data_IF_526934819289
#
_entry.id   IF_526934819289
#
_cell.length_a   1.000
_cell.length_b   1.000
_cell.length_c   1.000
_cell.angle_alpha   90.00
_cell.angle_beta   90.00
_cell.angle_gamma   90.00
#
_symmetry.space_group_name_H-M   'P 1'
#
loop_
_entity.id
_entity.type
_entity.pdbx_description
1 polymer ?
#
# COMPACT_ATOMS: atom_id res chain seq x y z
N UNK A 1 -32.78 22.65 -11.33
CA UNK A 1 -32.05 23.21 -9.93
C UNK A 1 -32.29 23.33 -8.68
N UNK A 2 -33.63 23.15 -8.06
CA UNK A 2 -33.72 22.36 -6.80
C UNK A 2 -32.99 20.96 -6.63
N UNK A 3 -33.75 20.20 -7.25
CA UNK A 3 -33.24 18.62 -7.70
C UNK A 3 -31.60 18.33 -7.40
N UNK A 4 -30.78 18.96 -8.14
CA UNK A 4 -29.74 19.33 -8.14
C UNK A 4 -28.99 19.49 -6.72
N UNK A 5 -29.30 20.85 -6.22
CA UNK A 5 -29.44 21.08 -4.87
C UNK A 5 -29.40 20.05 -3.65
N UNK A 6 -30.86 19.14 -4.19
CA UNK A 6 -30.92 18.14 -2.86
C UNK A 6 -29.34 16.87 -3.46
N UNK A 7 -29.31 16.76 -4.30
CA UNK A 7 -28.48 16.19 -4.40
C UNK A 7 -26.99 16.22 -3.70
N UNK A 8 -26.56 17.68 -4.11
CA UNK A 8 -25.45 18.46 -3.61
C UNK A 8 -25.55 18.34 -1.93
N UNK A 9 -26.79 18.38 -1.58
CA UNK A 9 -26.86 18.66 0.16
C UNK A 9 -26.50 17.09 0.69
N UNK A 10 -26.71 15.84 -0.08
CA UNK A 10 -26.53 14.52 0.43
C UNK A 10 -24.95 13.95 0.46
N UNK A 11 -24.49 15.02 -0.12
CA UNK A 11 -22.86 14.31 0.19
C UNK A 11 -22.25 14.76 1.30
N UNK A 12 -21.09 13.93 1.82
CA UNK A 12 -20.00 14.65 3.14
C UNK A 12 -19.60 15.98 2.62
N UNK A 13 -19.74 16.64 3.70
CA UNK A 13 -19.30 18.11 3.42
C UNK A 13 -17.72 18.12 4.28
N UNK A 14 -17.43 17.44 5.08
CA UNK A 14 -16.22 17.69 5.96
C UNK A 14 -15.62 15.35 6.10
N UNK A 15 -14.62 15.58 5.77
CA UNK A 15 -14.11 13.93 6.00
C UNK A 15 -12.89 13.93 6.99
N UNK A 16 -12.94 13.17 7.75
CA UNK A 16 -12.00 12.56 8.73
C UNK A 16 -11.68 11.10 8.20
N UNK A 17 -10.70 10.73 7.75
CA UNK A 17 -9.91 9.51 8.10
C UNK A 17 -9.95 8.53 8.72
N UNK A 18 -10.13 7.12 8.91
CA UNK A 18 -9.23 6.53 9.48
C UNK A 18 -8.07 6.81 10.49
N UNK A 19 -7.67 6.32 11.34
CA UNK A 19 -6.79 6.78 12.15
C UNK A 19 -5.93 5.47 11.86
N UNK A 20 -4.87 5.75 11.45
CA UNK A 20 -3.88 4.41 11.12
C UNK A 20 -2.76 4.39 12.67
N UNK A 21 -2.82 3.08 13.05
CA UNK A 21 -1.72 3.34 14.35
C UNK A 21 -0.29 3.08 13.61
N UNK A 22 1.04 3.50 13.84
CA UNK A 22 2.20 2.81 13.32
C UNK A 22 2.66 2.75 14.64
N UNK A 23 4.51 2.38 14.95
CA UNK A 23 5.18 2.30 16.18
C UNK A 23 5.24 3.51 16.52
N UNK A 24 5.32 4.49 16.30
CA UNK A 24 5.41 5.92 17.31
C UNK A 24 4.21 6.20 17.42
N UNK A 25 3.27 7.06 16.66
CA UNK A 25 2.82 7.72 16.15
C UNK A 25 1.47 6.66 15.68
N UNK A 26 0.19 7.53 15.79
CA UNK A 26 -1.11 7.55 15.21
C UNK A 26 -2.03 8.67 14.21
N UNK A 27 -1.97 8.13 13.10
CA UNK A 27 -2.09 9.66 11.79
C UNK A 27 -3.32 9.18 11.49
N UNK A 28 -3.69 10.40 10.92
CA UNK A 28 -5.07 10.18 10.17
C UNK A 28 -5.31 11.79 9.32
N UNK A 29 -6.47 12.07 9.15
CA UNK A 29 -6.30 13.21 7.82
C UNK A 29 -7.94 13.59 7.83
N UNK A 30 -7.88 14.95 8.13
CA UNK A 30 -9.45 15.62 7.86
C UNK A 30 -9.50 16.95 6.88
N UNK A 31 -10.44 16.63 6.06
CA UNK A 31 -10.93 17.74 5.08
C UNK A 31 -11.52 18.45 5.42
N UNK A 32 -11.72 19.71 5.70
CA UNK A 32 -13.29 20.53 5.96
C UNK A 32 -14.03 20.95 4.44
N UNK A 33 -15.53 20.97 5.17
CA UNK A 33 -16.16 21.25 4.30
C UNK A 33 -16.37 22.24 2.84
N UNK A 34 -15.40 22.97 3.23
CA UNK A 34 -15.09 24.04 2.06
C UNK A 34 -13.33 24.02 1.75
N UNK A 35 -12.99 22.80 1.62
CA UNK A 35 -11.59 22.72 1.67
C UNK A 35 -11.24 21.48 0.58
N UNK A 36 -10.14 21.47 -0.25
CA UNK A 36 -10.12 20.53 -1.74
C UNK A 36 -8.75 19.90 -1.53
N UNK A 37 -8.34 20.09 -0.26
CA UNK A 37 -7.24 19.25 0.46
C UNK A 37 -7.10 18.83 1.59
N UNK A 38 -6.60 17.97 1.93
CA UNK A 38 -6.44 17.70 3.58
C UNK A 38 -5.05 18.37 4.32
N UNK A 39 -5.39 18.51 5.73
CA UNK A 39 -4.72 18.33 6.84
C UNK A 39 -4.65 17.05 7.22
N UNK A 40 -3.15 16.89 7.21
CA UNK A 40 -3.09 15.67 8.04
C UNK A 40 -2.13 15.91 9.26
N UNK A 41 -2.63 14.77 9.96
CA UNK A 41 -2.52 15.22 11.89
C UNK A 41 -2.01 13.79 12.44
N UNK A 42 -1.16 14.15 12.91
CA UNK A 42 -0.56 12.91 14.29
C UNK A 42 -1.02 13.24 15.75
N UNK A 43 -0.57 12.11 16.72
CA UNK A 43 0.03 12.08 17.93
C UNK A 43 0.75 10.95 18.25
N UNK A 44 1.52 11.28 19.19
CA UNK A 44 2.78 9.92 19.87
C UNK A 44 1.26 8.98 20.68
N UNK A 45 1.75 7.77 20.08
CA UNK A 45 0.81 6.67 20.41
C UNK A 45 0.25 6.61 22.32
N UNK A 46 1.36 7.16 23.03
CA UNK A 46 1.25 7.49 24.30
C UNK A 46 0.54 8.42 24.87
N UNK A 47 0.66 9.79 24.21
CA UNK A 47 0.43 10.64 24.49
C UNK A 47 -0.93 11.37 23.61
N UNK A 48 -2.11 10.54 23.61
CA UNK A 48 -3.36 10.75 22.19
C UNK A 48 -3.44 12.56 22.45
N UNK A 49 -3.49 13.57 23.47
CA UNK A 49 -3.59 14.62 23.43
C UNK A 49 -3.01 15.54 23.37
N UNK A 50 -1.34 15.61 22.26
CA UNK A 50 -0.49 16.01 22.12
C UNK A 50 -1.01 15.79 20.88
N UNK A 51 -1.98 16.00 19.35
CA UNK A 51 -2.68 16.73 18.60
C UNK A 51 -1.58 17.20 17.78
N UNK A 52 -1.14 17.08 16.94
CA UNK A 52 -0.25 17.77 15.79
C UNK A 52 -0.31 18.04 14.36
N UNK A 53 -0.67 19.12 13.48
CA UNK A 53 -1.36 18.94 12.39
C UNK A 53 0.41 19.13 11.63
N UNK A 54 0.93 17.96 11.06
CA UNK A 54 2.34 17.49 10.43
C UNK A 54 2.52 18.41 9.44
N UNK A 55 1.43 18.16 8.02
CA UNK A 55 0.83 18.40 7.23
C UNK A 55 -0.08 19.15 6.54
N UNK A 56 -0.01 20.31 6.19
CA UNK A 56 -0.93 21.28 5.40
C UNK A 56 -1.11 21.07 4.09
N UNK A 57 -1.39 20.61 3.55
CA UNK A 57 -1.68 20.69 2.11
C UNK A 57 -2.84 21.70 1.79
N UNK A 58 -3.57 21.87 2.10
CA UNK A 58 -4.38 23.20 1.44
C UNK A 58 -3.67 24.70 1.98
N UNK A 59 -2.39 24.54 3.04
CA UNK A 59 -1.27 25.75 2.89
C UNK A 59 -0.64 25.62 1.93
N UNK A 60 -0.06 24.26 1.10
CA UNK A 60 1.17 24.53 0.02
C UNK A 60 0.27 25.02 -1.25
N UNK A 61 -1.12 24.21 -1.81
CA UNK A 61 -1.43 23.93 -2.76
C UNK A 61 -2.23 25.65 -2.84
N UNK A 62 -2.28 26.56 -1.69
CA UNK A 62 -2.94 28.04 -1.65
C UNK A 62 -1.74 28.78 -2.26
N UNK A 63 -0.71 28.38 -2.41
CA UNK A 63 0.55 29.33 -2.91
C UNK A 63 0.69 28.71 -4.49
N UNK A 64 -0.40 27.95 -5.22
CA UNK A 64 0.07 27.63 -6.13
C UNK A 64 -1.28 28.22 -7.14
N UNK A 65 -0.98 28.00 -8.77
CA UNK A 65 -1.74 27.95 -9.56
C UNK A 65 -2.76 26.55 -9.58
N UNK A 66 -2.17 25.52 -9.63
CA UNK A 66 -2.40 23.89 -9.98
C UNK A 66 -1.35 23.21 -8.59
N UNK A 67 -1.69 22.38 -8.46
CA UNK A 67 -1.46 21.75 -7.10
C UNK A 67 -1.94 19.96 -7.09
N UNK A 68 -1.08 19.05 -7.24
CA UNK A 68 -1.54 18.02 -7.25
C UNK A 68 -0.41 17.47 -6.36
N UNK A 69 -0.96 16.09 -5.21
CA UNK A 69 0.45 15.55 -4.48
C UNK A 69 0.19 14.10 -5.16
N UNK A 70 1.12 13.44 -5.65
CA UNK A 70 1.73 12.92 -6.14
C UNK A 70 1.45 11.20 -5.06
N UNK A 71 2.88 11.49 -4.59
CA UNK A 71 2.61 10.07 -3.11
C UNK A 71 3.31 10.47 -1.86
N UNK A 72 3.33 10.04 -0.86
CA UNK A 72 3.50 10.31 0.65
C UNK A 72 4.10 9.08 1.21
N UNK A 73 5.18 9.91 2.12
CA UNK A 73 5.68 8.12 2.58
C UNK A 73 6.30 8.79 3.71
N UNK A 74 6.26 7.60 4.96
CA UNK A 74 6.65 8.26 5.98
C UNK A 74 8.13 7.74 6.48
N UNK A 75 9.16 7.60 6.58
CA UNK A 75 10.24 7.48 7.38
C UNK A 75 10.26 6.31 8.49
N UNK A 76 11.22 5.26 8.23
CA UNK A 76 10.56 3.84 9.49
C UNK A 76 10.63 4.32 10.85
N UNK A 77 11.44 5.31 11.01
CA UNK A 77 11.58 6.25 12.12
C UNK A 77 10.22 7.03 12.27
N UNK A 78 9.54 7.14 11.87
CA UNK A 78 7.99 8.15 11.47
C UNK A 78 8.77 9.85 11.80
N UNK A 79 9.74 10.00 12.04
CA UNK A 79 10.69 11.42 12.12
C UNK A 79 10.55 12.12 10.75
N UNK A 80 10.56 11.54 9.83
CA UNK A 80 10.71 12.56 8.28
C UNK A 80 9.65 12.14 7.40
N UNK A 81 9.22 12.99 6.71
CA UNK A 81 7.79 12.97 5.84
C UNK A 81 8.41 13.07 3.83
N UNK A 82 8.34 12.64 3.23
CA UNK A 82 9.03 12.23 1.90
C UNK A 82 7.52 12.55 1.09
N UNK A 83 7.18 13.63 0.52
CA UNK A 83 6.28 13.28 -0.77
C UNK A 83 6.74 14.48 -1.96
N UNK A 84 6.05 13.84 -3.08
CA UNK A 84 5.87 14.47 -4.16
C UNK A 84 5.02 14.97 -4.36
N UNK A 85 5.20 16.23 -5.16
CA UNK A 85 3.81 17.41 -5.83
C UNK A 85 4.34 17.79 -7.13
N UNK A 86 3.15 17.84 -8.09
CA UNK A 86 3.10 18.63 -9.08
C UNK A 86 2.09 19.74 -8.90
N UNK A 87 2.85 21.07 -9.92
CA UNK A 87 2.51 22.11 -9.30
C UNK A 87 2.21 23.19 -11.25
N UNK A 88 2.58 22.37 -11.55
CA UNK A 88 2.76 22.52 -13.21
C UNK A 88 1.70 22.16 -14.19
N UNK A 89 0.65 20.79 -13.63
CA UNK A 89 -0.21 20.03 -13.99
C UNK A 89 0.38 19.09 -15.58
N UNK A 90 1.83 18.85 -15.57
CA UNK A 90 2.25 17.67 -16.27
C UNK A 90 2.93 16.72 -15.61
N UNK A 91 2.29 16.43 -14.72
CA UNK A 91 2.25 14.60 -13.92
C UNK A 91 3.75 14.74 -14.08
N UNK A 92 5.10 15.54 -13.94
CA UNK A 92 6.41 15.85 -13.47
C UNK A 92 6.35 16.25 -11.80
N UNK A 93 6.61 15.46 -11.56
CA UNK A 93 6.70 15.65 -9.51
C UNK A 93 8.40 16.43 -9.32
N UNK A 94 8.22 16.87 -8.18
CA UNK A 94 8.92 17.13 -7.36
C UNK A 94 9.07 16.39 -5.76
N UNK A 95 10.26 15.88 -5.80
CA UNK A 95 10.51 15.23 -4.51
C UNK A 95 10.57 16.60 -3.57
N UNK A 96 10.09 16.40 -1.93
CA UNK A 96 10.82 17.29 -0.95
C UNK A 96 10.56 16.27 0.13
N UNK A 97 11.25 16.82 0.91
CA UNK A 97 11.67 16.36 1.92
C UNK A 97 11.00 17.23 3.64
N UNK A 98 11.05 16.26 4.67
CA UNK A 98 10.76 17.54 6.07
C UNK A 98 11.37 16.46 6.91
N UNK A 99 11.74 17.16 8.25
CA UNK A 99 11.83 16.58 9.62
C UNK A 99 10.36 17.00 10.34
N UNK A 100 9.65 16.21 11.09
CA UNK A 100 8.60 16.08 11.26
C UNK A 100 9.19 16.60 13.11
N UNK A 101 7.90 17.87 13.46
CA UNK A 101 6.77 18.23 13.61
C UNK A 101 7.29 19.38 12.35
N UNK A 102 8.58 20.24 12.49
CA UNK A 102 7.93 21.50 12.44
C UNK A 102 9.34 22.37 11.35
N UNK A 103 10.23 21.17 10.86
CA UNK A 103 11.41 21.84 10.02
C UNK A 103 10.63 22.76 8.53
N UNK A 104 11.43 23.34 8.09
CA UNK A 104 11.28 23.77 6.70
C UNK A 104 11.29 22.81 5.91
N UNK A 105 10.44 22.58 4.85
CA UNK A 105 11.03 21.58 4.00
C UNK A 105 11.87 21.86 2.90
N UNK A 106 12.56 20.80 2.52
CA UNK A 106 13.66 20.91 1.53
C UNK A 106 13.41 20.08 0.39
N UNK A 107 13.30 21.05 -0.91
CA UNK A 107 13.39 20.35 -2.10
C UNK A 107 15.03 19.46 -2.57
N UNK A 108 14.30 18.16 -2.64
CA UNK A 108 15.43 16.81 -3.33
C UNK A 108 15.56 17.21 -4.62
N UNK A 109 14.91 16.80 -5.51
CA UNK A 109 14.68 16.40 -6.50
C UNK A 109 13.43 17.05 -7.91
N UNK A 110 13.60 17.29 -8.73
CA UNK A 110 12.26 17.65 -9.67
C UNK A 110 12.50 16.74 -11.04
N UNK A 111 11.41 16.47 -11.48
CA UNK A 111 11.23 15.74 -12.66
C UNK A 111 11.60 14.30 -12.37
N UNK A 112 10.47 13.68 -11.71
CA UNK A 112 9.83 12.63 -11.16
C UNK A 112 8.89 11.63 -11.15
N UNK A 113 9.08 10.69 -11.06
CA UNK A 113 7.32 10.21 -10.91
C UNK A 113 7.04 10.42 -9.55
N UNK A 114 5.67 10.00 -9.45
CA UNK A 114 4.81 10.19 -8.26
C UNK A 114 5.65 9.26 -6.94
N UNK A 115 5.51 8.35 -7.42
CA UNK A 115 6.33 6.50 -6.17
C UNK A 115 7.61 6.83 -5.48
N UNK A 116 6.82 6.66 -4.34
CA UNK A 116 7.95 6.99 -3.26
C UNK A 116 8.06 5.58 -2.67
N UNK A 117 9.32 5.11 -1.86
CA UNK A 117 9.56 3.97 -0.95
C UNK A 117 10.58 4.62 0.01
N UNK A 118 10.54 4.69 1.19
CA UNK A 118 11.58 4.22 2.02
C UNK A 118 12.28 3.06 2.37
N UNK A 119 13.46 2.69 2.35
CA UNK A 119 14.20 1.52 2.94
C UNK A 119 14.10 1.64 4.47
N UNK A 120 14.89 -0.01 4.75
CA UNK A 120 14.44 0.26 5.55
C UNK A 120 15.62 0.19 6.65
N UNK A 121 17.28 0.99 5.85
CA UNK A 121 18.25 1.20 6.19
C UNK A 121 18.80 2.07 7.16
N UNK A 122 17.52 2.94 7.65
CA UNK A 122 18.19 4.33 8.45
C UNK A 122 18.41 3.84 9.81
N UNK A 123 19.06 5.14 9.78
CA UNK A 123 20.36 5.15 11.16
C UNK A 123 19.78 6.34 11.75
N UNK A 124 20.60 7.30 12.87
CA UNK A 124 20.35 8.79 13.04
C UNK A 124 20.61 9.32 11.95
N UNK A 125 21.42 9.19 11.04
CA UNK A 125 21.96 10.15 10.51
C UNK A 125 21.96 9.71 8.55
N UNK A 126 21.40 8.59 8.61
CA UNK A 126 21.25 8.33 6.96
C UNK A 126 19.71 7.98 6.68
N UNK A 127 19.48 7.40 5.97
CA UNK A 127 18.60 6.92 5.23
C UNK A 127 18.26 6.90 3.48
N UNK A 128 18.14 5.85 2.42
CA UNK A 128 17.50 5.25 1.52
C UNK A 128 15.81 5.71 1.33
N UNK A 129 16.14 6.43 -0.09
CA UNK A 129 14.83 6.77 -0.56
C UNK A 129 14.23 6.35 -1.92
N UNK A 130 13.75 5.77 -2.44
CA UNK A 130 13.61 5.15 -3.77
C UNK A 130 12.39 5.50 -4.54
N UNK A 131 12.64 5.74 -5.94
CA UNK A 131 11.47 6.83 -6.18
C UNK A 131 11.38 6.39 -8.27
N UNK A 132 10.92 6.65 -8.57
CA UNK A 132 10.95 6.44 -10.01
C UNK A 132 11.10 7.43 -10.99
N UNK A 133 11.46 7.41 -11.87
CA UNK A 133 11.54 8.33 -13.19
C UNK A 133 10.62 7.95 -14.43
N UNK A 134 10.21 8.89 -15.16
CA UNK A 134 9.46 8.69 -16.03
C UNK A 134 10.67 8.66 -17.89
N UNK A 135 10.36 7.81 -19.43
CA UNK A 135 10.63 8.18 -19.98
C UNK A 135 10.20 9.15 -20.88
N UNK A 136 10.41 9.37 -22.32
CA UNK A 136 10.81 10.60 -23.14
C UNK A 136 8.70 10.92 -23.33
N UNK A 137 8.06 9.75 -23.02
CA UNK A 137 6.75 9.12 -23.57
C UNK A 137 5.50 9.63 -21.96
N UNK A 138 6.34 10.04 -20.92
CA UNK A 138 6.22 9.76 -19.44
C UNK A 138 5.35 8.75 -19.22
N UNK A 139 6.22 7.52 -19.24
CA UNK A 139 5.84 6.17 -18.86
C UNK A 139 6.89 5.87 -17.92
N UNK A 140 6.64 5.53 -16.47
CA UNK A 140 7.88 5.28 -15.28
C UNK A 140 8.49 4.13 -15.86
N UNK A 141 9.56 4.70 -16.07
CA UNK A 141 10.60 3.22 -16.68
C UNK A 141 12.08 2.84 -16.11
N UNK A 142 11.69 3.85 -15.01
CA UNK A 142 13.02 3.49 -14.25
C UNK A 142 12.63 3.64 -12.79
N UNK A 143 13.50 2.83 -12.03
CA UNK A 143 13.67 3.04 -10.67
C UNK A 143 15.08 3.41 -10.03
N UNK A 144 15.12 4.89 -8.96
CA UNK A 144 16.32 5.41 -8.62
C UNK A 144 16.28 5.25 -6.88
N UNK A 145 17.54 5.12 -6.39
CA UNK A 145 17.62 5.74 -5.16
C UNK A 145 18.37 6.68 -4.77
N UNK A 146 17.61 7.53 -3.75
CA UNK A 146 18.64 8.73 -3.21
C UNK A 146 19.20 8.31 -1.83
N UNK A 147 20.52 7.96 -1.24
CA UNK A 147 21.10 8.38 -0.32
C UNK A 147 20.93 9.49 0.19
N UNK A 148 20.26 9.78 1.76
CA UNK A 148 20.03 10.75 2.44
C UNK A 148 20.81 11.04 3.26
N UNK A 149 21.74 12.51 3.82
CA UNK A 149 22.15 12.36 4.92
C UNK A 149 21.36 13.54 5.59
N UNK A 150 20.74 12.79 6.90
CA UNK A 150 19.38 13.55 7.68
C UNK A 150 19.62 14.37 8.54
N UNK A 151 21.23 14.81 8.40
CA UNK A 151 21.93 15.71 9.39
C UNK A 151 22.10 16.86 8.29
N UNK A 152 22.15 16.91 7.06
CA UNK A 152 22.37 17.94 6.28
C UNK A 152 21.64 17.09 4.64
N UNK A 153 20.20 17.78 4.86
CA UNK A 153 19.07 16.68 3.94
C UNK A 153 19.22 17.77 2.86
N UNK A 154 19.76 19.17 2.78
CA UNK A 154 20.05 19.90 1.82
C UNK A 154 21.35 19.38 0.66
N UNK A 155 22.11 18.87 1.21
CA UNK A 155 23.53 18.05 0.62
C UNK A 155 23.02 17.68 -0.63
N UNK A 156 23.80 17.53 -1.79
CA UNK A 156 23.43 17.41 -3.21
C UNK A 156 23.63 15.69 -3.06
N UNK A 157 22.81 14.28 -3.23
CA UNK A 157 23.42 13.42 -3.44
C UNK A 157 22.79 13.34 -4.75
N UNK A 158 24.12 12.31 -5.21
CA UNK A 158 23.31 11.82 -7.00
C UNK A 158 22.61 10.73 -6.64
N UNK A 159 21.48 10.64 -7.34
CA UNK A 159 20.48 9.80 -7.51
C UNK A 159 21.36 8.09 -8.07
N UNK A 160 21.10 6.99 -7.88
CA UNK A 160 21.37 5.80 -8.40
C UNK A 160 20.60 5.18 -9.05
N UNK A 161 20.28 5.12 -10.61
CA UNK A 161 19.82 3.67 -11.15
C UNK A 161 19.60 2.53 -10.56
N UNK A 162 18.44 2.05 -9.91
CA UNK A 162 18.56 0.56 -9.25
C UNK A 162 17.94 -0.32 -10.55
N UNK A 163 16.89 0.01 -11.17
CA UNK A 163 16.58 -0.91 -12.23
C UNK A 163 15.35 -0.24 -13.16
N UNK A 164 15.92 -0.47 -15.01
CA UNK A 164 15.44 -0.18 -16.18
C UNK A 164 14.28 -1.00 -16.77
N UNK A 165 13.55 -0.14 -17.11
CA UNK A 165 12.75 -1.59 -18.01
C UNK A 165 12.57 -0.86 -19.34
N UNK A 166 12.89 -1.75 -20.45
CA UNK A 166 13.66 -1.16 -21.51
C UNK A 166 12.25 -1.69 -22.55
N UNK A 167 11.53 -2.18 -22.44
CA UNK A 167 9.96 -2.52 -23.02
C UNK A 167 9.27 -1.86 -22.74
N UNK A 168 8.50 -0.66 -23.75
CA UNK A 168 7.80 0.25 -23.61
C UNK A 168 6.24 -0.01 -23.28
N UNK A 169 5.76 -1.46 -23.63
CA UNK A 169 4.52 -1.91 -22.97
C UNK A 169 4.82 -2.10 -21.57
N UNK A 170 5.90 -2.29 -20.48
CA UNK A 170 6.09 -2.17 -19.56
C UNK A 170 5.89 -1.25 -18.63
N UNK A 171 5.73 -1.00 -17.09
CA UNK A 171 5.53 0.65 -16.84
C UNK A 171 6.43 -0.45 -14.74
N UNK A 172 7.02 0.45 -14.19
CA UNK A 172 7.62 0.40 -13.05
C UNK A 172 7.21 1.11 -12.13
N UNK A 173 6.59 0.45 -11.19
CA UNK A 173 6.09 0.81 -9.90
C UNK A 173 6.98 0.48 -8.64
N UNK A 174 6.71 0.97 -7.82
CA UNK A 174 7.73 0.57 -5.91
C UNK A 174 6.61 0.06 -5.18
N UNK A 175 7.07 -0.94 -4.16
CA UNK A 175 6.01 -1.52 -3.34
C UNK A 175 7.20 -2.40 -2.01
N UNK A 176 6.10 -2.50 -0.62
CA UNK A 176 7.20 -2.84 -0.44
C UNK A 176 6.14 -4.26 1.04
N UNK A 177 7.14 -5.17 0.38
CA UNK A 177 6.59 -6.31 1.30
C UNK A 177 5.83 -5.97 2.83
N UNK A 178 5.00 -6.61 3.27
CA UNK A 178 4.30 -6.47 4.82
C UNK A 178 5.42 -6.56 5.86
N UNK A 179 6.27 -7.18 5.54
CA UNK A 179 7.28 -7.83 6.36
C UNK A 179 8.15 -6.69 6.57
N UNK A 180 8.12 -5.93 5.64
CA UNK A 180 9.58 -5.06 5.62
C UNK A 180 10.87 -5.27 5.31
N UNK A 181 11.01 -6.31 5.10
CA UNK A 181 12.27 -7.19 4.41
C UNK A 181 12.18 -6.92 3.22
N UNK A 182 11.77 -6.15 1.93
CA UNK A 182 11.80 -6.50 0.80
C UNK A 182 10.94 -5.57 -0.10
N UNK A 183 11.69 -4.88 -0.38
CA UNK A 183 10.95 -3.68 -1.94
C UNK A 183 11.01 -4.99 -2.93
N UNK A 184 9.17 -3.85 -3.60
CA UNK A 184 8.99 -4.73 -4.59
C UNK A 184 9.35 -3.96 -5.70
N UNK A 185 10.32 -4.30 -6.50
CA UNK A 185 10.15 -3.31 -8.10
C UNK A 185 9.30 -3.82 -9.12
N UNK A 186 8.30 -3.49 -9.27
CA UNK A 186 7.01 -4.15 -10.21
C UNK A 186 7.23 -3.73 -11.50
N UNK A 187 7.48 -4.50 -12.53
CA UNK A 187 7.10 -4.05 -13.70
C UNK A 187 5.96 -4.96 -14.49
N UNK A 188 5.28 -4.06 -15.04
CA UNK A 188 3.57 -4.67 -15.12
C UNK A 188 3.29 -3.87 -16.57
N UNK A 189 2.79 -4.57 -17.51
CA UNK A 189 1.82 -4.48 -18.41
C UNK A 189 0.24 -4.73 -18.69
N UNK A 190 -0.67 -4.91 -19.41
CA UNK A 190 -1.48 -4.78 -19.47
C UNK A 190 -2.53 -6.11 -18.88
N UNK A 191 -1.50 -7.63 -18.84
CA UNK A 191 -1.64 -9.24 -18.55
C UNK A 191 -0.62 -9.56 -18.38
N UNK A 192 0.38 -8.79 -18.12
CA UNK A 192 1.77 -9.32 -17.77
C UNK A 192 2.80 -8.84 -16.46
N UNK A 193 3.23 -9.69 -15.65
CA UNK A 193 4.02 -8.98 -14.60
C UNK A 193 5.31 -9.76 -14.39
N UNK A 194 6.28 -9.02 -13.91
CA UNK A 194 7.69 -9.46 -13.83
C UNK A 194 7.77 -8.62 -12.73
N UNK A 195 8.63 -9.35 -11.06
CA UNK A 195 9.19 -8.68 -9.82
C UNK A 195 10.32 -9.32 -9.68
N UNK A 196 10.69 -7.91 -8.91
CA UNK A 196 12.42 -7.94 -8.67
C UNK A 196 12.19 -7.46 -7.20
N UNK A 197 12.74 -8.23 -6.33
CA UNK A 197 13.34 -8.11 -4.99
C UNK A 197 14.41 -7.83 -4.80
N UNK A 198 14.41 -6.44 -3.90
CA UNK A 198 15.19 -5.66 -3.31
C UNK A 198 15.60 -5.81 -1.54
N UNK A 199 16.53 -5.80 -0.67
CA UNK A 199 16.00 -6.38 0.05
C UNK A 199 16.40 -4.70 0.73
N UNK A 200 15.02 -4.42 1.88
CA UNK A 200 15.25 -3.25 2.05
C UNK A 200 16.33 -2.76 3.08
N UNK A 201 16.72 -3.71 3.79
CA UNK A 201 17.40 -3.64 4.91
C UNK A 201 19.04 -2.96 4.30
N UNK A 202 19.35 -3.82 2.77
CA UNK A 202 20.34 -3.48 1.86
C UNK A 202 20.21 -2.65 0.43
N UNK A 203 19.51 -1.66 0.66
CA UNK A 203 19.09 -1.28 -0.72
C UNK A 203 20.81 -0.34 -1.62
N UNK A 204 21.37 -0.60 -1.41
CA UNK A 204 22.58 -1.07 -2.51
C UNK A 204 22.82 -2.31 -3.09
N UNK A 205 22.21 -3.50 -2.75
CA UNK A 205 22.63 -4.01 -3.27
C UNK A 205 21.77 -4.84 -4.68
N UNK A 206 22.11 -5.44 -5.44
CA UNK A 206 21.44 -5.78 -6.91
C UNK A 206 19.68 -6.13 -6.87
N UNK A 207 19.15 -5.83 -7.44
CA UNK A 207 17.43 -6.10 -7.30
C UNK A 207 17.57 -7.41 -8.00
N UNK A 208 17.34 -8.62 -7.58
CA UNK A 208 16.62 -10.18 -8.33
C UNK A 208 15.54 -10.21 -8.43
N UNK A 209 15.52 -10.59 -9.68
CA UNK A 209 14.34 -11.39 -10.47
C UNK A 209 13.88 -12.16 -9.79
N UNK A 210 12.96 -12.84 -9.29
CA UNK A 210 12.06 -13.55 -8.65
C UNK A 210 10.91 -14.61 -9.29
N UNK A 211 10.68 -14.03 -10.72
CA UNK A 211 10.23 -14.98 -11.86
C UNK A 211 9.83 -13.61 -12.66
N UNK A 212 10.91 -14.26 -13.93
CA UNK A 212 10.87 -13.81 -15.30
C UNK A 212 9.39 -13.28 -15.96
N UNK A 213 8.88 -12.95 -16.28
CA UNK A 213 7.55 -12.58 -17.04
C UNK A 213 7.62 -13.63 -17.93
N UNK A 214 6.34 -14.02 -18.15
CA UNK A 214 5.54 -14.87 -19.05
C UNK A 214 4.46 -14.32 -19.59
N UNK A 215 4.27 -14.33 -20.94
CA UNK A 215 3.55 -12.88 -21.65
C UNK A 215 1.91 -13.87 -21.41
N UNK A 216 1.60 -13.37 -20.77
CA UNK A 216 -0.41 -13.12 -20.33
C UNK A 216 -0.42 -13.90 -19.14
N UNK A 217 0.69 -13.86 -18.50
CA UNK A 217 1.08 -14.08 -16.84
C UNK A 217 1.31 -13.06 -15.85
N UNK A 218 0.05 -12.70 -15.02
CA UNK A 218 0.29 -12.09 -14.07
C UNK A 218 0.27 -12.76 -12.58
N UNK A 219 1.11 -12.03 -12.12
CA UNK A 219 1.05 -12.26 -10.43
C UNK A 219 2.00 -11.53 -9.76
N UNK A 220 1.37 -11.25 -8.43
CA UNK A 220 1.60 -10.61 -6.75
C UNK A 220 2.95 -11.28 -6.29
N UNK A 221 3.74 -11.15 -5.41
CA UNK A 221 4.34 -11.13 -4.30
C UNK A 221 3.82 -10.68 -2.88
N UNK A 222 3.67 -11.48 -1.99
CA UNK A 222 3.97 -11.13 -0.41
C UNK A 222 5.09 -12.22 0.40
N UNK A 223 5.19 -11.61 1.50
CA UNK A 223 6.67 -12.23 2.26
C UNK A 223 6.33 -12.24 3.78
N UNK A 224 6.34 -13.62 4.44
CA UNK A 224 6.76 -13.62 6.00
C UNK A 224 7.95 -14.18 5.66
N UNK A 225 8.88 -14.06 7.23
CA UNK A 225 9.89 -14.80 7.15
C UNK A 225 10.16 -16.46 6.94
N UNK A 226 11.16 -16.61 6.15
CA UNK A 226 10.77 -17.95 5.32
C UNK A 226 10.81 -18.00 4.29
N UNK A 227 9.04 -17.15 3.94
CA UNK A 227 8.66 -17.94 2.46
C UNK A 227 8.33 -16.72 1.53
N UNK A 228 8.33 -16.72 0.91
CA UNK A 228 7.44 -16.20 -0.26
C UNK A 228 5.81 -16.06 -1.01
N UNK A 229 5.31 -15.71 -1.11
CA UNK A 229 3.95 -16.07 -1.75
C UNK A 229 3.84 -15.58 -3.38
N UNK A 230 3.28 -16.34 -4.23
CA UNK A 230 2.79 -15.87 -5.31
C UNK A 230 1.69 -16.16 -5.52
N UNK A 231 0.34 -15.10 -5.79
CA UNK A 231 -0.40 -15.12 -6.65
C UNK A 231 -0.42 -14.95 -7.86
N UNK A 232 -0.68 -15.81 -8.77
CA UNK A 232 -0.31 -16.07 -10.45
C UNK A 232 -1.90 -16.45 -11.15
N UNK A 233 -2.00 -16.27 -12.51
CA UNK A 233 -3.06 -16.91 -13.04
C UNK A 233 -2.53 -17.80 -14.16
N UNK A 234 -1.26 -18.53 -13.72
CA UNK A 234 -0.42 -19.25 -15.06
C UNK A 234 -1.28 -20.66 -14.86
N UNK A 235 -2.10 -20.88 -13.80
CA UNK A 235 -2.95 -22.10 -13.94
C UNK A 235 -4.17 -22.01 -14.34
N UNK A 236 -4.71 -20.92 -14.61
CA UNK A 236 -5.59 -20.10 -14.88
C UNK A 236 -6.55 -19.20 -14.60
N UNK A 237 -7.45 -18.58 -15.15
CA UNK A 237 -7.83 -16.60 -14.96
C UNK A 237 -8.39 -16.89 -13.15
N UNK A 238 -8.87 -18.10 -12.80
CA UNK A 238 -9.48 -18.03 -11.33
C UNK A 238 -7.86 -17.79 -10.64
N UNK A 239 -6.89 -17.98 -10.83
CA UNK A 239 -5.52 -17.60 -10.13
C UNK A 239 -5.45 -18.84 -8.94
N UNK A 240 -4.19 -18.93 -8.11
CA UNK A 240 -3.16 -19.92 -7.65
C UNK A 240 -2.62 -19.57 -6.64
N UNK A 241 -2.01 -19.81 -5.71
CA UNK A 241 -1.39 -19.29 -4.78
C UNK A 241 -0.04 -20.56 -4.44
N UNK A 242 1.18 -20.38 -4.64
CA UNK A 242 2.06 -20.96 -4.49
C UNK A 242 2.96 -20.48 -3.32
N UNK A 243 3.63 -21.04 -2.82
CA UNK A 243 4.80 -20.50 -1.82
C UNK A 243 6.09 -21.16 -2.45
N UNK A 244 7.30 -20.38 -1.98
CA UNK A 244 8.55 -20.65 -2.39
C UNK A 244 9.50 -20.45 -0.96
N UNK A 245 10.06 -21.49 -0.44
CA UNK A 245 10.69 -21.13 0.87
C UNK A 245 12.09 -20.10 0.48
N UNK A 246 11.92 -19.24 1.22
CA UNK A 246 13.60 -17.99 1.06
C UNK A 246 14.49 -18.60 0.44
N UNK A 247 14.90 -19.57 1.41
CA UNK A 247 16.73 -20.39 1.62
C UNK A 247 16.98 -20.40 0.04
N UNK A 248 16.10 -20.75 -1.19
CA UNK A 248 15.79 -20.98 -2.62
C UNK A 248 16.04 -19.72 -3.06
N UNK A 249 16.08 -18.57 -2.55
CA UNK A 249 16.50 -17.44 -3.38
C UNK A 249 17.82 -16.94 -3.57
N UNK A 250 18.29 -16.61 -5.29
CA UNK A 250 19.40 -16.87 -5.39
C UNK A 250 20.38 -18.27 -6.44
N UNK A 251 18.83 -19.28 -6.21
CA UNK A 251 19.42 -20.69 -6.44
C UNK A 251 18.92 -20.39 -8.28
N UNK A 252 19.30 -20.97 -9.19
CA UNK A 252 19.38 -21.18 -10.51
C UNK A 252 17.95 -21.43 -11.23
N UNK A 253 17.24 -22.11 -10.64
CA UNK A 253 16.02 -22.79 -10.78
C UNK A 253 15.31 -22.92 -8.97
N UNK A 254 13.97 -21.74 -8.99
CA UNK A 254 13.01 -21.63 -8.04
C UNK A 254 12.59 -22.60 -8.03
N UNK A 255 11.78 -23.66 -6.85
CA UNK A 255 11.05 -24.82 -6.82
C UNK A 255 9.98 -23.83 -6.09
N UNK A 256 8.61 -23.37 -6.84
CA UNK A 256 7.34 -23.05 -6.57
C UNK A 256 6.49 -24.16 -6.25
N UNK A 257 6.44 -24.31 -4.83
CA UNK A 257 4.81 -25.22 -4.34
C UNK A 257 3.59 -24.94 -4.61
N UNK A 258 2.75 -25.35 -5.32
CA UNK A 258 1.29 -25.00 -4.75
C UNK A 258 0.73 -25.12 -3.33
N UNK A 259 0.30 -24.08 -2.74
CA UNK A 259 -0.11 -23.66 -1.37
C UNK A 259 -2.00 -24.36 -1.83
N UNK A 260 -2.56 -23.42 -3.00
CA UNK A 260 -4.11 -23.33 -2.88
C UNK A 260 -4.03 -23.32 -4.78
N UNK A 261 -4.27 -24.49 -5.20
CA UNK A 261 -4.55 -24.87 -6.77
C UNK A 261 -5.94 -24.17 -7.26
N UNK A 262 -5.86 -23.60 -8.76
CA UNK A 262 -6.71 -22.98 -9.31
C UNK A 262 -7.92 -23.76 -8.92
N UNK A 263 -8.99 -22.73 -8.84
CA UNK A 263 -10.49 -23.83 -9.15
C UNK A 263 -11.61 -23.14 -9.84
N UNK A 264 -12.57 -23.42 -10.62
CA UNK A 264 -13.61 -22.65 -11.28
C UNK A 264 -14.77 -21.99 -10.58
N UNK A 265 -14.79 -22.65 -8.80
CA UNK A 265 -15.96 -21.93 -8.54
C UNK A 265 -15.59 -20.59 -7.54
N UNK A 266 -14.01 -20.69 -7.89
CA UNK A 266 -13.73 -19.17 -6.62
C UNK A 266 -12.77 -18.67 -7.54
N UNK A 267 -12.61 -17.15 -7.05
CA UNK A 267 -11.46 -16.36 -7.53
C UNK A 267 -10.79 -16.18 -6.66
N UNK A 268 -9.13 -16.68 -6.20
CA UNK A 268 -8.35 -15.68 -5.51
C UNK A 268 -8.05 -14.36 -6.01
N UNK A 269 -8.88 -13.51 -5.41
CA UNK A 269 -7.97 -11.80 -5.54
C UNK A 269 -6.88 -11.20 -4.85
N UNK A 270 -6.45 -11.79 -4.27
CA UNK A 270 -5.48 -11.25 -2.92
C UNK A 270 -5.17 -12.55 -1.82
N UNK A 271 -3.65 -11.84 -1.53
CA UNK A 271 -3.14 -12.33 -0.53
C UNK A 271 -2.56 -11.31 0.91
N UNK A 272 -2.44 -11.58 1.68
CA UNK A 272 -2.22 -10.53 2.57
C UNK A 272 -0.80 -11.49 3.76
N UNK A 273 0.01 -11.01 3.54
CA UNK A 273 1.46 -11.90 4.38
C UNK A 273 1.33 -11.50 5.89
N UNK A 274 0.99 -11.98 6.66
CA UNK A 274 1.32 -11.30 8.13
C UNK A 274 1.88 -12.49 8.77
N UNK A 275 2.87 -12.31 9.90
CA UNK A 275 3.86 -13.06 10.99
C UNK A 275 3.25 -13.97 11.51
N UNK A 276 1.67 -13.76 11.48
CA UNK A 276 1.22 -15.68 11.93
C UNK A 276 0.42 -16.39 10.96
N UNK A 277 0.59 -15.86 9.97
CA UNK A 277 0.04 -16.74 8.16
C UNK A 277 -0.50 -16.05 7.44
N UNK A 278 -1.26 -16.17 6.36
CA UNK A 278 -2.30 -15.67 5.25
C UNK A 278 -3.30 -15.17 5.86
N UNK A 279 -4.21 -13.83 4.86
CA UNK A 279 -5.27 -13.33 4.61
C UNK A 279 -5.29 -13.46 3.54
N UNK A 280 -6.73 -14.58 2.87
CA UNK A 280 -6.76 -14.45 1.28
C UNK A 280 -8.60 -13.61 1.35
N UNK A 281 -8.28 -12.79 0.08
CA UNK A 281 -9.59 -12.53 -0.74
C UNK A 281 -9.52 -13.63 -1.41
N UNK A 282 -11.04 -14.35 -1.40
CA UNK A 282 -11.48 -14.76 -2.35
C UNK A 282 -13.16 -14.64 -2.81
N UNK A 283 -13.47 -14.84 -4.05
CA UNK A 283 -15.02 -13.88 -4.84
C UNK A 283 -15.34 -15.83 -4.84
N UNK A 284 -16.59 -15.67 -4.00
CA UNK A 284 -17.59 -17.03 -4.51
C UNK A 284 -18.23 -17.09 -5.79
N UNK A 285 -18.35 -17.22 -6.38
CA UNK A 285 -18.36 -17.72 -7.88
C UNK A 285 -20.16 -17.63 -7.78
N UNK A 286 -20.99 -18.48 -6.68
CA UNK A 286 -22.15 -19.20 -6.29
C UNK A 286 -22.60 -18.23 -5.59
N UNK A 287 -22.33 -17.44 -5.30
CA UNK A 287 -23.00 -16.34 -4.10
C UNK A 287 -22.50 -14.71 -5.00
N UNK A 288 -21.53 -14.58 -5.49
CA UNK A 288 -20.94 -13.31 -5.85
C UNK A 288 -20.86 -12.79 -4.89
N UNK A 289 -19.81 -13.17 -3.92
CA UNK A 289 -19.47 -12.66 -2.64
C UNK A 289 -18.21 -12.51 -2.79
N UNK A 290 -17.40 -11.32 -2.64
CA UNK A 290 -15.51 -11.58 -1.55
C UNK A 290 -15.69 -11.72 -0.23
N UNK A 291 -15.25 -12.49 0.32
CA UNK A 291 -15.03 -13.04 1.17
C UNK A 291 -13.24 -13.16 2.01
N UNK A 292 -12.64 -13.01 3.29
CA UNK A 292 -11.75 -13.41 3.47
C UNK A 292 -11.81 -14.67 4.28
N UNK A 293 -10.57 -15.05 3.91
CA UNK A 293 -9.95 -16.47 4.42
C UNK A 293 -8.80 -16.82 5.03
N UNK A 294 -9.11 -17.41 5.99
CA UNK A 294 -7.13 -17.06 7.12
C UNK A 294 -6.27 -18.21 7.34
N UNK A 295 -5.88 -18.33 6.90
CA UNK A 295 -4.39 -19.28 6.73
C UNK A 295 -3.57 -19.38 8.05
N UNK A 296 -3.21 -20.52 8.27
CA UNK A 296 -2.37 -20.55 9.90
C UNK A 296 -1.49 -21.82 9.40
N UNK A 297 -0.42 -21.81 9.15
CA UNK A 297 0.92 -22.97 9.21
C UNK A 297 1.47 -23.00 10.61
N UNK A 298 1.95 -24.40 10.40
CA UNK A 298 3.20 -24.85 10.86
C UNK A 298 4.34 -24.72 10.74
N UNK A 299 5.20 -25.05 11.51
CA UNK A 299 6.86 -25.38 11.10
C UNK A 299 7.19 -25.32 9.97
N UNK A 300 6.69 -26.54 9.29
CA UNK A 300 7.02 -27.26 8.26
C UNK A 300 6.04 -27.14 6.81
N UNK A 301 5.24 -25.46 7.20
CA UNK A 301 4.24 -24.81 6.18
C UNK A 301 3.38 -25.70 5.68
N UNK A 302 2.94 -26.71 6.91
CA UNK A 302 1.44 -27.73 6.57
C UNK A 302 0.04 -26.43 7.06
N UNK A 303 -0.98 -26.45 6.54
CA UNK A 303 -1.62 -25.18 6.77
C UNK A 303 -2.46 -26.17 8.24
N UNK A 304 -2.76 -25.24 8.90
CA UNK A 304 -3.46 -25.86 10.40
C UNK A 304 -4.42 -25.57 10.51
N UNK A 305 -5.01 -24.42 10.06
CA UNK A 305 -6.02 -23.69 10.20
C UNK A 305 -6.54 -23.33 9.05
N UNK A 306 -8.09 -23.51 7.92
CA UNK A 306 -8.46 -22.79 7.33
C UNK A 306 -9.50 -22.14 7.04
N UNK A 307 -9.90 -20.76 7.60
CA UNK A 307 -11.60 -20.70 7.97
C UNK A 307 -11.86 -19.24 7.12
N UNK A 308 -13.02 -19.57 6.95
CA UNK A 308 -13.73 -18.32 6.25
C UNK A 308 -14.03 -17.46 7.30
N UNK A 309 -13.53 -15.86 7.29
CA UNK A 309 -14.22 -14.95 8.01
C UNK A 309 -15.72 -15.14 7.69
N UNK A 310 -16.61 -14.97 8.72
CA UNK A 310 -18.30 -14.35 8.84
C UNK A 310 -18.94 -13.36 8.15
N UNK A 311 -19.14 -13.59 7.16
CA UNK A 311 -20.62 -12.26 6.07
C UNK A 311 -21.79 -12.04 6.73
N UNK A 312 -22.17 -10.61 7.01
CA UNK A 312 -23.82 -10.80 6.71
C UNK A 312 -24.59 -11.77 6.17
N UNK A 313 -25.84 -12.17 6.43
CA UNK A 313 -26.79 -12.82 5.99
C UNK A 313 -27.09 -12.85 4.48
N UNK A 314 -27.00 -10.81 4.17
CA UNK A 314 -26.62 -10.14 2.90
C UNK A 314 -25.74 -10.40 1.91
N UNK A 315 -26.16 -10.46 0.73
CA UNK A 315 -24.84 -10.64 -0.18
C UNK A 315 -23.59 -8.94 -0.06
N UNK A 316 -22.56 -9.06 0.66
CA UNK A 316 -22.21 -8.19 0.21
C UNK A 316 -20.55 -8.55 0.04
N UNK A 317 -19.80 -7.69 0.27
CA UNK A 317 -18.16 -7.34 -0.50
C UNK A 317 -17.31 -7.44 1.28
N UNK A 318 -16.49 -8.24 1.49
CA UNK A 318 -15.43 -7.91 2.56
C UNK A 318 -13.96 -7.48 1.79
N UNK A 319 -13.62 -6.99 2.43
CA UNK A 319 -12.15 -6.38 2.20
C UNK A 319 -11.16 -6.27 3.01
N UNK A 320 -9.88 -6.57 3.43
CA UNK A 320 -8.75 -6.21 4.45
C UNK A 320 -8.31 -4.83 3.63
N UNK A 321 -8.75 -4.12 4.91
CA UNK A 321 -8.25 -2.86 4.81
C UNK A 321 -6.57 -2.63 5.20
N UNK A 322 -6.05 -1.73 4.94
CA UNK A 322 -4.85 -1.46 5.06
C UNK A 322 -4.63 -1.83 6.91
N UNK A 323 -3.74 -2.98 7.04
CA UNK A 323 -2.86 -3.26 8.84
C UNK A 323 -1.54 -3.21 8.55
N UNK A 324 -1.16 -1.97 8.88
CA UNK A 324 0.31 -1.33 8.60
C UNK A 324 1.38 -2.26 10.28
N UNK A 325 0.60 -3.06 10.83
CA UNK A 325 1.79 -3.76 11.74
C UNK A 325 1.32 -5.41 11.35
N UNK A 326 2.68 -5.96 10.76
CA UNK A 326 2.86 -7.26 10.15
C UNK A 326 2.89 -8.37 11.45
N UNK A 327 2.57 -8.15 12.59
CA UNK A 327 2.26 -8.78 13.74
C UNK A 327 0.91 -8.63 14.26
N UNK A 328 0.06 -8.22 13.70
CA UNK A 328 -1.22 -7.40 14.47
C UNK A 328 -2.26 -8.51 14.72
N UNK A 329 -3.08 -9.20 15.21
CA UNK A 329 -3.92 -9.69 15.01
C UNK A 329 -5.23 -8.98 15.16
N UNK A 330 -5.11 -8.02 15.14
CA UNK A 330 -6.56 -6.84 15.18
C UNK A 330 -6.62 -6.61 13.70
N UNK A 331 -7.29 -6.94 12.66
CA UNK A 331 -7.56 -6.40 11.07
C UNK A 331 -8.21 -5.69 11.30
N UNK A 332 -8.24 -4.82 10.08
CA UNK A 332 -9.30 -3.82 9.47
C UNK A 332 -10.45 -4.52 8.59
N UNK A 333 -11.46 -4.19 8.40
CA UNK A 333 -12.11 -5.05 7.51
C UNK A 333 -12.84 -3.78 7.18
N UNK A 334 -13.48 -3.80 5.65
CA UNK A 334 -14.42 -2.82 4.66
C UNK A 334 -15.36 -3.52 4.56
N UNK A 335 -17.10 -3.49 4.89
CA UNK A 335 -17.48 -3.94 3.94
C UNK A 335 -18.90 -2.79 3.83
N UNK A 336 -18.94 -3.81 2.37
CA UNK A 336 -20.36 -2.75 1.81
C UNK A 336 -21.44 -4.09 0.76
N UNK A 337 -22.58 -3.00 1.12
CA UNK A 337 -22.95 -4.01 -0.20
C UNK A 337 -24.12 -3.02 -0.99
N UNK A 338 -25.58 -3.64 -1.72
CA UNK A 338 -26.23 -2.72 -2.38
C UNK A 338 -26.97 -1.93 -1.73
N UNK A 339 -27.52 -2.33 -0.21
CA UNK A 339 -28.54 -1.64 0.61
C UNK A 339 -27.77 -1.46 1.86
N UNK A 340 -26.10 -1.55 1.97
CA UNK A 340 -25.32 -1.42 3.44
C UNK A 340 -24.56 -0.37 2.73
N UNK A 341 -24.09 1.10 3.43
CA UNK A 341 -22.84 1.63 2.56
C UNK A 341 -21.73 1.25 3.25
N UNK A 342 -20.59 1.63 2.76
CA UNK A 342 -19.45 1.22 3.39
C UNK A 342 -19.10 1.43 4.55
N UNK A 343 -18.68 0.56 5.12
CA UNK A 343 -18.24 0.79 6.94
C UNK A 343 -17.16 -0.59 7.44
N UNK A 344 -16.37 0.23 7.87
CA UNK A 344 -15.23 0.12 8.56
C UNK A 344 -15.16 -0.50 9.90
N UNK A 345 -14.60 -1.78 10.17
CA UNK A 345 -14.70 -2.72 11.31
C UNK A 345 -13.12 -3.50 11.91
N UNK A 346 -12.66 -2.95 13.29
CA UNK A 346 -11.92 -3.80 13.56
C UNK A 346 -12.27 -5.33 13.78
N UNK A 347 -11.48 -6.57 13.45
CA UNK A 347 -12.08 -7.59 13.64
C UNK A 347 -10.26 -8.28 14.59
N UNK A 348 -10.68 -8.53 15.46
CA UNK A 348 -9.84 -8.92 16.87
C UNK A 348 -9.63 -10.43 15.97
N UNK A 349 -8.74 -11.34 16.17
CA UNK A 349 -8.92 -12.71 14.90
C UNK A 349 -8.04 -13.43 16.61
N UNK A 350 -8.66 -13.37 17.88
CA UNK A 350 -7.96 -14.28 19.14
C UNK A 350 -9.53 -14.33 19.36
N UNK A 351 -9.98 -12.93 19.93
CA UNK A 351 -11.27 -13.36 20.41
C UNK A 351 -12.75 -13.39 19.71
N UNK A 352 -12.09 -12.70 18.22
CA UNK A 352 -13.57 -12.42 16.81
C UNK A 352 -14.14 -11.45 17.56
N UNK A 353 -13.74 -10.50 18.38
CA UNK A 353 -14.76 -8.84 18.84
C UNK A 353 -14.28 -7.97 17.60
N UNK A 354 -15.36 -8.09 17.29
CA UNK A 354 -15.39 -6.99 15.94
C UNK A 354 -16.25 -5.92 16.93
N UNK A 355 -16.04 -4.41 15.90
CA UNK A 355 -15.80 -3.01 16.94
C UNK A 355 -16.15 -2.33 15.60
N UNK A 356 -17.01 -1.60 14.94
CA UNK A 356 -17.48 -0.73 14.25
C UNK A 356 -16.35 0.48 14.36
N UNK A 357 -15.97 1.15 13.11
CA UNK A 357 -15.10 2.17 13.34
C UNK A 357 -15.72 3.41 12.33
N UNK A 358 -16.03 3.03 11.44
CA UNK A 358 -16.98 4.29 10.64
C UNK A 358 -17.39 3.38 9.73
N UNK A 359 -18.62 4.57 9.50
CA UNK A 359 -19.85 4.24 8.72
C UNK A 359 -19.64 5.84 7.60
N UNK A 360 -20.48 5.10 6.26
CA UNK A 360 -20.22 6.29 5.24
C UNK A 360 -21.81 6.89 5.33
N UNK A 361 -21.99 8.24 6.06
CA UNK A 361 -23.38 8.38 6.22
C UNK A 361 -24.33 8.49 4.80
N UNK A 362 -25.42 8.39 5.19
CA UNK A 362 -26.29 8.23 4.02
C UNK A 362 -27.38 9.27 4.12
N UNK A 363 -27.21 10.53 3.28
CA UNK A 363 -28.18 11.85 3.52
C UNK A 363 -29.76 11.45 2.81
N UNK A 364 -30.68 12.01 3.43
CA UNK A 364 -31.68 12.05 2.73
C UNK A 364 -32.55 11.11 3.71
N UNK A 365 -33.86 10.96 3.06
CA UNK A 365 -35.30 9.95 3.63
C UNK A 365 -34.85 8.70 3.61
N UNK A 366 -33.54 8.12 3.04
CA UNK A 366 -33.49 6.61 3.09
C UNK A 366 -32.75 5.80 4.38
N UNK A 367 -33.67 5.47 4.63
CA UNK A 367 -33.05 4.31 5.68
C UNK A 367 -32.34 3.17 5.36
N UNK A 368 -30.77 2.81 5.67
CA UNK A 368 -30.75 1.79 5.11
C UNK A 368 -31.07 0.52 5.65
#
# INVERSE_FOLDING_TARGET
EALYQSHLARRELAVTSLKTTLDHFTFWNETGAEDDYPCWWRHPNRQPEQQECFFDVRARAAEQDFYDMGDMALSPDEQWLAWTEDTQGDERFTLWLKALPNWTPVQLLSDIGAGLCWAEDQTATTATLLFTRFDDTQRPDSVWRLALSLMEPDAANEPVLVLREEDPEFWLGIGKTRSRSWLLLESGSKDTSEIHLLAAHSPDSAPLCIQQRQAGVEYSIDHRPGSFYRLHNQAGAHFQLDFLPESQLGQPQLNWQTLIAHREEATLEGVDAFSWGLMLAERDHAQAQVRLRRLLFDAQHSCTLDETLALPEQPCSQMLEDAPHFDTQVVRLREESFTQPPSWFSLDLTSGERTLLKRVPVYGNLQP
#
